data_IF_921534856531
#
_entry.id   IF_921534856531
#
_cell.length_a   1.000
_cell.length_b   1.000
_cell.length_c   1.000
_cell.angle_alpha   90.00
_cell.angle_beta   90.00
_cell.angle_gamma   90.00
#
_symmetry.space_group_name_H-M   'P 1'
#
loop_
_entity.id
_entity.type
_entity.pdbx_description
1 polymer ?
#
# COMPACT_ATOMS: atom_id res chain seq x y z
N UNK A 1 70.37 -39.75 -4.50
CA UNK A 1 69.57 -40.02 -3.25
C UNK A 1 68.64 -38.53 -3.09
N UNK A 2 67.64 -38.66 -3.83
CA UNK A 2 66.57 -37.73 -3.69
C UNK A 2 65.11 -37.83 -2.69
N UNK A 3 64.72 -36.83 -1.62
CA UNK A 3 64.16 -36.85 -0.92
C UNK A 3 62.78 -36.28 -1.46
N UNK A 4 61.52 -37.02 -1.21
CA UNK A 4 60.09 -36.69 -1.67
C UNK A 4 59.59 -35.95 -0.35
N UNK A 5 59.08 -34.78 -0.72
CA UNK A 5 58.27 -34.40 -0.14
C UNK A 5 57.07 -34.16 0.11
N UNK A 6 56.35 -34.96 0.72
CA UNK A 6 54.56 -35.12 1.52
C UNK A 6 54.13 -33.87 1.76
N UNK A 7 53.32 -33.03 0.77
CA UNK A 7 52.31 -32.25 1.04
C UNK A 7 51.05 -32.80 1.50
N UNK A 8 50.44 -32.20 3.23
CA UNK A 8 49.50 -33.05 3.52
C UNK A 8 48.19 -31.37 3.06
N UNK A 9 47.46 -31.82 2.48
CA UNK A 9 45.89 -31.78 2.14
C UNK A 9 45.31 -31.54 2.96
N UNK A 10 45.10 -29.64 4.16
CA UNK A 10 44.00 -29.41 5.22
C UNK A 10 42.70 -29.55 4.39
N UNK A 11 41.55 -30.19 4.39
CA UNK A 11 40.20 -29.88 3.77
C UNK A 11 39.51 -29.02 5.68
N UNK A 12 40.07 -28.03 4.73
CA UNK A 12 38.81 -27.27 5.91
C UNK A 12 37.33 -27.19 5.52
N UNK A 13 36.41 -27.57 6.03
CA UNK A 13 34.94 -27.83 6.14
C UNK A 13 34.32 -26.39 6.65
N UNK A 14 33.82 -25.55 5.84
CA UNK A 14 32.81 -24.27 6.50
C UNK A 14 31.75 -24.87 6.65
N UNK A 15 30.90 -24.79 7.81
CA UNK A 15 29.45 -25.17 7.95
C UNK A 15 28.86 -24.18 7.05
N UNK A 16 27.79 -24.41 6.72
CA UNK A 16 26.90 -23.65 5.71
C UNK A 16 25.75 -23.07 6.47
N UNK A 17 26.26 -22.11 6.67
CA UNK A 17 25.00 -20.80 7.89
C UNK A 17 23.35 -21.15 6.80
N UNK A 18 22.57 -21.80 7.30
CA UNK A 18 20.80 -21.87 6.33
C UNK A 18 20.59 -20.42 6.51
N UNK A 19 20.59 -19.79 5.58
CA UNK A 19 20.39 -18.83 5.05
C UNK A 19 18.65 -18.88 5.47
N UNK A 20 17.80 -18.22 6.13
CA UNK A 20 16.64 -17.62 6.64
C UNK A 20 16.06 -17.51 5.01
N UNK A 21 14.80 -18.14 4.52
CA UNK A 21 14.59 -18.05 2.76
C UNK A 21 13.76 -16.91 2.94
N UNK A 22 14.16 -15.60 2.92
CA UNK A 22 13.29 -14.07 3.07
C UNK A 22 12.13 -14.62 1.65
N UNK A 23 10.69 -14.88 1.97
CA UNK A 23 9.97 -15.23 1.08
C UNK A 23 10.12 -14.56 -0.22
N UNK A 24 9.59 -15.02 -1.27
CA UNK A 24 9.75 -14.01 -2.62
C UNK A 24 8.58 -13.39 -2.35
N UNK A 25 9.26 -11.76 -2.62
CA UNK A 25 8.45 -10.15 -3.14
C UNK A 25 8.29 -10.00 -4.39
N UNK A 26 7.15 -9.24 -4.64
CA UNK A 26 7.05 -8.85 -6.20
C UNK A 26 7.96 -7.78 -6.32
N UNK A 27 8.70 -7.78 -7.64
CA UNK A 27 9.34 -6.60 -7.86
C UNK A 27 8.76 -4.98 -7.87
N UNK A 28 9.69 -4.36 -7.68
CA UNK A 28 9.07 -2.93 -7.84
C UNK A 28 9.43 -3.00 -9.35
N UNK A 29 8.70 -2.35 -10.40
CA UNK A 29 9.20 -1.80 -11.51
C UNK A 29 10.11 -0.72 -11.67
N UNK A 30 10.93 -0.60 -12.76
CA UNK A 30 12.26 0.72 -12.88
C UNK A 30 11.39 1.52 -13.57
N UNK A 31 11.21 3.24 -12.74
CA UNK A 31 10.78 4.04 -13.34
C UNK A 31 9.30 4.22 -12.81
N UNK A 32 8.89 5.72 -13.44
CA UNK A 32 7.31 6.01 -12.95
C UNK A 32 6.50 4.77 -13.52
N UNK A 33 5.00 4.52 -12.85
CA UNK A 33 4.14 4.01 -13.70
C UNK A 33 3.05 4.86 -13.59
N UNK A 34 2.05 4.33 -14.85
CA UNK A 34 0.72 5.14 -14.75
C UNK A 34 -0.33 4.32 -14.44
N UNK A 35 -1.08 4.97 -13.47
CA UNK A 35 -2.31 4.49 -12.26
C UNK A 35 -3.23 5.43 -13.07
N UNK A 36 -4.20 4.85 -12.64
CA UNK A 36 -6.08 5.00 -12.83
C UNK A 36 -6.91 4.76 -11.69
N UNK A 37 -6.71 5.11 -10.61
CA UNK A 37 -7.67 4.82 -9.55
C UNK A 37 -8.06 6.19 -8.42
N UNK A 38 -9.05 6.32 -7.44
CA UNK A 38 -9.48 6.98 -6.68
C UNK A 38 -8.53 6.19 -5.57
N UNK A 39 -8.49 7.46 -4.47
CA UNK A 39 -7.86 6.91 -3.30
C UNK A 39 -8.32 8.36 -2.62
N UNK A 40 -8.18 8.10 -0.97
CA UNK A 40 -8.35 9.17 0.14
C UNK A 40 -7.08 9.40 1.02
N UNK A 41 -7.15 10.51 2.10
CA UNK A 41 -6.02 10.97 2.41
C UNK A 41 -6.07 9.54 3.79
N UNK A 42 -4.62 8.95 4.17
CA UNK A 42 -4.81 8.62 5.58
C UNK A 42 -4.76 9.73 6.71
N UNK A 43 -5.99 9.14 7.52
CA UNK A 43 -6.10 10.01 8.75
C UNK A 43 -5.19 9.78 9.48
N UNK A 44 -4.99 8.28 9.99
CA UNK A 44 -4.21 7.89 11.35
C UNK A 44 -2.62 8.55 11.28
N UNK A 45 -2.19 9.00 11.08
CA UNK A 45 -0.59 9.11 10.54
C UNK A 45 -0.23 10.83 10.64
N UNK A 46 -1.49 11.85 10.84
CA UNK A 46 -0.67 13.36 10.77
C UNK A 46 -1.67 14.26 10.53
N UNK A 47 -1.89 15.26 11.11
CA UNK A 47 -2.84 16.50 10.79
C UNK A 47 -2.77 16.77 9.69
N UNK A 48 -1.83 16.70 8.27
CA UNK A 48 -1.75 17.35 7.11
C UNK A 48 -0.89 16.20 6.30
N UNK A 49 -1.12 16.04 4.63
CA UNK A 49 -0.50 15.38 4.25
C UNK A 49 0.09 16.50 2.88
N UNK A 50 1.17 16.68 3.24
CA UNK A 50 2.13 17.80 2.12
C UNK A 50 2.02 16.92 0.93
N UNK A 51 2.07 18.71 -0.53
CA UNK A 51 1.79 17.63 -2.00
C UNK A 51 3.09 19.08 -2.40
N UNK A 52 3.71 17.75 -3.00
CA UNK A 52 4.54 18.21 -3.49
C UNK A 52 5.03 18.91 -5.23
N UNK A 53 6.03 19.12 -5.52
CA UNK A 53 5.81 19.49 -7.21
C UNK A 53 6.99 18.53 -7.95
N UNK A 54 7.63 17.33 -7.66
CA UNK A 54 8.18 16.40 -7.33
C UNK A 54 8.29 14.97 -6.57
N UNK A 55 8.72 14.08 -7.04
CA UNK A 55 8.35 12.99 -6.21
C UNK A 55 10.10 12.57 -5.41
N UNK A 56 10.00 13.34 -4.65
CA UNK A 56 11.11 13.76 -3.58
C UNK A 56 10.58 14.10 -2.30
N UNK A 57 11.59 14.07 -1.14
CA UNK A 57 11.45 15.03 0.54
C UNK A 57 11.88 15.37 0.21
N UNK A 58 12.54 16.26 -0.79
CA UNK A 58 13.45 18.14 -0.84
C UNK A 58 12.82 18.45 -1.91
N UNK A 59 11.80 18.25 -2.40
CA UNK A 59 10.62 19.08 -3.28
C UNK A 59 10.24 20.04 -2.83
N UNK A 60 9.49 21.08 -3.35
CA UNK A 60 8.99 22.00 -2.67
C UNK A 60 7.52 21.58 -2.56
N UNK A 61 7.06 21.96 -1.25
CA UNK A 61 5.95 21.94 -0.97
C UNK A 61 4.85 23.01 -1.83
N UNK A 62 4.01 22.47 -2.80
CA UNK A 62 2.81 22.89 -3.64
C UNK A 62 1.36 23.67 -2.84
N UNK A 63 1.01 22.89 -1.68
CA UNK A 63 -0.09 22.84 -0.72
C UNK A 63 0.25 21.49 -0.21
N UNK A 64 -1.43 21.30 0.75
CA UNK A 64 -1.33 20.24 1.73
C UNK A 64 -2.78 19.65 1.59
N UNK A 65 -3.13 18.62 1.78
CA UNK A 65 -4.50 17.73 2.03
C UNK A 65 -4.53 17.77 3.74
N UNK A 66 -5.79 18.41 4.04
CA UNK A 66 -5.89 18.16 5.76
C UNK A 66 -6.80 16.67 5.63
N UNK A 67 -6.33 16.41 7.11
CA UNK A 67 -6.60 15.04 7.68
C UNK A 67 -7.06 14.86 8.88
N UNK A 68 -7.71 15.96 9.54
CA UNK A 68 -8.08 15.95 10.54
C UNK A 68 -9.03 17.48 10.15
N UNK A 69 -9.99 17.89 11.50
CA UNK A 69 -10.86 18.79 11.21
C UNK A 69 -9.87 20.25 11.84
N UNK A 70 -10.28 20.78 11.01
CA UNK A 70 -9.26 22.72 11.76
C UNK A 70 -9.76 23.21 12.89
N UNK A 71 -8.89 23.29 13.65
CA UNK A 71 -9.07 23.93 15.11
C UNK A 71 -10.73 24.68 15.05
N UNK A 72 -11.00 24.00 16.29
CA UNK A 72 -12.79 24.90 16.11
C UNK A 72 -14.04 25.08 15.09
N UNK A 73 -13.91 23.81 14.53
CA UNK A 73 -14.87 23.68 13.30
C UNK A 73 -15.22 21.74 13.61
N UNK A 74 -16.50 21.68 13.12
CA UNK A 74 -16.91 19.80 13.68
C UNK A 74 -15.91 19.16 12.97
N UNK A 75 -16.34 18.05 13.41
CA UNK A 75 -15.35 17.05 13.01
C UNK A 75 -15.87 16.78 11.41
N UNK A 76 -15.01 16.27 10.29
CA UNK A 76 -15.64 15.93 8.60
C UNK A 76 -15.47 14.42 8.62
N UNK A 77 -16.91 13.77 8.18
CA UNK A 77 -17.40 12.48 8.50
C UNK A 77 -16.43 11.58 6.93
N UNK A 78 -16.00 12.80 6.16
CA UNK A 78 -15.01 12.04 5.16
C UNK A 78 -13.73 12.28 4.84
N UNK A 79 -12.64 11.76 4.33
CA UNK A 79 -11.44 12.04 3.99
C UNK A 79 -11.33 13.02 2.75
N UNK A 80 -10.33 13.99 2.30
CA UNK A 80 -9.83 14.30 0.87
C UNK A 80 -9.86 12.89 -0.14
N UNK A 81 -10.88 13.10 -1.23
CA UNK A 81 -10.56 12.33 -2.11
C UNK A 81 -9.66 12.34 -3.18
N UNK A 82 -9.35 12.05 -3.94
CA UNK A 82 -8.24 12.48 -5.14
C UNK A 82 -8.23 11.33 -5.93
N UNK A 83 -7.83 11.46 -7.66
CA UNK A 83 -6.98 10.51 -8.37
C UNK A 83 -5.69 10.10 -8.10
N UNK A 84 -5.26 8.80 -8.41
CA UNK A 84 -4.12 8.93 -8.69
C UNK A 84 -3.66 8.24 -9.88
N UNK A 85 -2.59 9.03 -10.54
CA UNK A 85 -2.33 9.19 -11.56
C UNK A 85 -0.92 8.41 -12.31
N UNK A 86 0.07 8.10 -11.49
CA UNK A 86 1.20 7.92 -11.19
C UNK A 86 1.93 7.60 -9.77
N UNK A 87 2.75 6.10 -10.27
CA UNK A 87 3.62 5.71 -8.78
C UNK A 87 5.25 6.13 -9.39
N UNK A 88 6.02 6.37 -8.28
CA UNK A 88 7.62 6.52 -9.04
C UNK A 88 8.22 6.78 -7.20
N UNK A 89 9.00 5.48 -7.21
CA UNK A 89 9.18 5.27 -6.37
C UNK A 89 9.09 5.67 -4.63
N UNK A 90 7.82 5.37 -4.04
CA UNK A 90 7.11 5.57 -3.33
C UNK A 90 6.70 7.12 -2.68
N UNK A 91 6.67 7.35 -4.47
CA UNK A 91 5.24 8.68 -4.31
C UNK A 91 4.35 8.35 -5.20
N UNK A 92 3.22 9.06 -4.88
CA UNK A 92 2.17 8.89 -5.72
C UNK A 92 1.71 10.52 -6.31
N UNK A 93 1.71 10.40 -7.32
CA UNK A 93 1.29 12.02 -8.47
C UNK A 93 -0.56 11.75 -8.29
N UNK A 94 -1.23 12.88 -7.90
CA UNK A 94 -2.59 13.09 -7.72
C UNK A 94 -2.84 14.18 -8.41
N UNK A 95 -4.37 14.26 -8.76
CA UNK A 95 -5.02 15.10 -9.37
C UNK A 95 -6.13 15.25 -8.81
N UNK A 96 -6.97 15.81 -9.30
CA UNK A 96 -8.59 16.06 -8.87
C UNK A 96 -8.92 15.93 -6.97
N UNK A 97 -7.96 16.61 -6.25
CA UNK A 97 -8.66 16.80 -5.23
C UNK A 97 -10.16 17.07 -4.91
N UNK A 98 -10.65 16.29 -4.20
CA UNK A 98 -12.20 16.82 -3.62
C UNK A 98 -12.53 16.22 -2.22
N UNK A 99 -13.53 17.39 -1.67
CA UNK A 99 -14.03 17.14 -0.28
C UNK A 99 -15.99 17.24 -0.64
N UNK A 100 -15.88 16.73 -1.88
CA UNK A 100 -17.77 17.11 -1.97
C UNK A 100 -18.48 15.99 -1.29
N UNK A 101 -17.63 15.07 -0.81
CA UNK A 101 -18.59 13.97 0.02
C UNK A 101 -19.30 14.56 1.54
N UNK A 102 -18.40 15.45 1.93
CA UNK A 102 -18.40 16.61 3.23
C UNK A 102 -19.80 17.31 2.74
N UNK A 103 -19.24 18.11 1.31
CA UNK A 103 -20.41 18.79 1.18
C UNK A 103 -21.61 18.53 0.40
N UNK A 104 -21.65 16.64 0.26
CA UNK A 104 -22.99 16.44 0.40
C UNK A 104 -23.92 16.35 1.61
N UNK A 105 -23.03 15.73 2.04
CA UNK A 105 -23.73 15.96 3.71
C UNK A 105 -24.42 17.08 4.34
N UNK A 106 -23.74 17.87 4.02
CA UNK A 106 -24.06 19.44 5.12
C UNK A 106 -23.51 20.80 3.85
N UNK A 107 -24.60 20.94 3.19
CA UNK A 107 -24.16 21.98 2.18
C UNK A 107 -23.72 23.30 2.71
N UNK A 108 -24.44 23.59 4.13
CA UNK A 108 -24.16 24.89 4.96
C UNK A 108 -23.09 25.13 5.03
N UNK A 109 -22.02 24.15 5.45
CA UNK A 109 -20.53 23.34 6.14
C UNK A 109 -19.86 24.53 5.11
N UNK A 110 -18.50 25.17 5.69
CA UNK A 110 -17.26 26.14 5.09
C UNK A 110 -16.33 24.78 4.64
N UNK A 111 -16.07 25.33 3.00
CA UNK A 111 -15.27 24.18 2.31
C UNK A 111 -13.96 24.38 2.73
N UNK A 112 -13.30 23.06 3.32
CA UNK A 112 -12.42 22.69 3.61
C UNK A 112 -10.80 23.49 2.54
N UNK A 113 -9.80 24.41 3.42
CA UNK A 113 -8.85 24.55 2.35
C UNK A 113 -7.95 23.40 2.02
N UNK A 114 -7.66 23.09 0.92
CA UNK A 114 -6.97 22.17 -0.11
C UNK A 114 -6.02 23.01 -0.85
N UNK A 115 -5.19 21.85 -1.75
CA UNK A 115 -4.55 22.01 -2.81
C UNK A 115 -5.39 20.60 -3.76
N UNK A 116 -6.05 21.55 -4.81
CA UNK A 116 -7.11 20.98 -5.86
C UNK A 116 -6.25 20.72 -7.07
N UNK A 117 -4.83 21.24 -7.19
CA UNK A 117 -4.04 21.15 -8.52
C UNK A 117 -3.56 19.63 -8.23
N UNK A 118 -2.34 19.15 -9.16
CA UNK A 118 -1.41 17.87 -9.72
C UNK A 118 -0.61 18.77 -8.40
N UNK A 119 0.21 17.16 -8.28
CA UNK A 119 1.08 16.77 -7.42
C UNK A 119 1.87 15.91 -6.73
N UNK A 120 2.73 15.56 -5.94
CA UNK A 120 3.16 14.27 -5.56
C UNK A 120 2.93 14.27 -4.40
N UNK A 121 2.57 13.30 -3.83
CA UNK A 121 2.30 12.92 -2.01
C UNK A 121 3.33 11.44 -1.70
N UNK A 122 3.16 11.08 -0.69
CA UNK A 122 4.11 9.85 0.14
C UNK A 122 3.26 9.29 -0.40
N UNK A 123 3.46 7.47 -0.91
CA UNK A 123 2.42 6.60 -1.23
C UNK A 123 1.49 5.90 0.09
N UNK A 124 2.43 6.31 1.74
CA UNK A 124 1.72 5.90 2.97
C UNK A 124 0.52 6.90 3.05
N UNK A 125 0.44 7.99 2.40
CA UNK A 125 -0.35 9.17 2.91
C UNK A 125 -1.93 8.58 2.24
N UNK A 126 -2.12 7.59 1.49
CA UNK A 126 -2.82 7.37 0.41
C UNK A 126 -3.78 5.98 1.35
N UNK A 127 -4.54 6.04 1.26
CA UNK A 127 -5.50 4.86 1.31
C UNK A 127 -6.47 4.25 -0.37
N UNK A 128 -6.46 3.06 -0.16
CA UNK A 128 -7.25 2.62 -0.83
C UNK A 128 -7.94 1.21 -0.45
N UNK A 129 -9.54 0.49 -1.23
CA UNK A 129 -9.64 -1.02 -0.67
C UNK A 129 -9.29 -1.89 -1.90
N UNK A 130 -9.29 -2.82 -1.12
CA UNK A 130 -8.58 -4.09 -1.93
C UNK A 130 -9.25 -5.54 -1.51
N UNK A 131 -10.14 -5.59 -2.77
CA UNK A 131 -11.49 -6.72 -2.60
C UNK A 131 -10.60 -7.63 -3.06
N UNK A 132 -9.59 -8.15 -2.68
CA UNK A 132 -8.88 -9.51 -3.32
C UNK A 132 -8.07 -9.93 -1.73
N UNK A 133 -8.30 -11.65 -1.81
CA UNK A 133 -7.55 -12.48 -0.94
C UNK A 133 -6.25 -12.57 -1.19
N UNK A 134 -5.96 -11.95 -2.47
CA UNK A 134 -4.44 -13.06 -3.67
C UNK A 134 -3.58 -12.05 -4.14
N UNK A 135 -2.47 -12.19 -3.37
CA UNK A 135 -1.09 -11.44 -3.79
C UNK A 135 -0.49 -12.27 -5.17
N UNK A 136 0.28 -11.56 -6.13
CA UNK A 136 1.04 -12.10 -7.06
C UNK A 136 2.30 -11.87 -7.07
N UNK A 137 3.23 -12.53 -7.69
CA UNK A 137 4.16 -12.49 -7.63
C UNK A 137 4.46 -11.19 -9.47
N UNK A 138 3.65 -10.94 -10.01
CA UNK A 138 3.62 -10.16 -11.06
C UNK A 138 1.87 -9.78 -11.62
N UNK A 139 1.80 -8.97 -12.00
CA UNK A 139 0.77 -8.18 -12.44
C UNK A 139 -0.10 -9.31 -13.23
N UNK A 140 -0.35 -10.46 -12.96
CA UNK A 140 -0.92 -11.95 -13.88
C UNK A 140 -1.86 -13.12 -13.16
N UNK A 141 -2.73 -12.77 -13.35
CA UNK A 141 -3.48 -14.07 -12.30
C UNK A 141 -2.84 -15.52 -12.31
N UNK A 142 -2.18 -15.95 -13.44
CA UNK A 142 -1.03 -16.44 -13.60
C UNK A 142 0.17 -16.72 -13.20
N UNK A 143 0.38 -15.89 -12.59
CA UNK A 143 1.72 -15.78 -12.14
C UNK A 143 1.75 -16.31 -10.45
N UNK A 144 3.04 -16.77 -9.92
CA UNK A 144 2.84 -17.45 -8.59
C UNK A 144 2.54 -16.13 -7.41
N UNK A 145 1.61 -17.11 -6.60
CA UNK A 145 0.86 -16.46 -5.54
C UNK A 145 1.82 -15.99 -4.26
N UNK A 146 1.52 -15.07 -4.23
CA UNK A 146 2.70 -14.53 -2.82
C UNK A 146 1.85 -14.60 -1.55
N UNK A 147 0.52 -14.08 -1.81
CA UNK A 147 -0.64 -13.79 -0.46
C UNK A 147 -1.96 -14.75 -1.18
N UNK A 148 -2.36 -16.06 -0.01
CA UNK A 148 -3.41 -16.22 0.08
C UNK A 148 -4.42 -15.98 1.20
N UNK A 149 -5.28 -15.39 1.39
CA UNK A 149 -6.05 -14.69 2.25
C UNK A 149 -7.31 -15.66 2.46
N UNK A 150 -7.62 -16.48 1.41
CA UNK A 150 -8.98 -17.07 0.83
C UNK A 150 -9.56 -16.24 0.42
N UNK A 151 -10.66 -16.16 1.10
CA UNK A 151 -12.33 -15.39 1.17
C UNK A 151 -12.08 -14.21 1.41
N UNK A 152 -11.13 -13.85 2.33
CA UNK A 152 -10.97 -12.40 3.00
C UNK A 152 -10.74 -11.80 1.91
N UNK A 153 -10.14 -10.14 2.24
CA UNK A 153 -10.01 -9.51 1.40
C UNK A 153 -9.00 -8.41 2.12
N UNK A 154 -7.14 -8.09 1.66
CA UNK A 154 -6.68 -7.39 2.28
C UNK A 154 -6.88 -6.37 3.17
N UNK A 155 -7.90 -5.46 2.58
CA UNK A 155 -8.36 -4.22 3.63
C UNK A 155 -8.71 -4.60 4.70
N UNK A 156 -9.29 -5.49 5.25
CA UNK A 156 -9.74 -6.91 5.99
C UNK A 156 -8.58 -6.95 7.32
N UNK A 157 -7.96 -7.90 6.44
CA UNK A 157 -7.17 -8.65 7.43
C UNK A 157 -5.54 -7.66 7.80
N UNK A 158 -5.42 -6.75 6.93
CA UNK A 158 -4.40 -5.97 7.41
C UNK A 158 -4.12 -4.72 6.42
N UNK A 159 -3.13 -3.80 6.92
CA UNK A 159 -3.33 -2.70 6.34
C UNK A 159 -2.23 -2.52 5.36
N UNK A 160 -2.68 -1.40 4.46
CA UNK A 160 -1.59 -1.21 2.92
C UNK A 160 -1.12 -0.21 3.84
N UNK A 161 0.59 -0.62 3.32
CA UNK A 161 1.70 0.41 4.05
C UNK A 161 2.19 1.56 2.90
N UNK A 162 2.29 1.26 1.54
CA UNK A 162 2.60 1.74 0.44
C UNK A 162 2.06 1.32 -1.22
N UNK A 163 1.41 2.06 -1.94
CA UNK A 163 1.04 1.83 -3.12
C UNK A 163 2.13 2.19 -4.18
N UNK A 164 2.81 1.01 -4.97
CA UNK A 164 4.74 1.28 -5.27
C UNK A 164 4.94 1.05 -6.52
N UNK A 165 3.73 0.74 -7.36
CA UNK A 165 3.32 0.51 -8.62
C UNK A 165 2.15 0.42 -9.45
N UNK A 166 1.82 0.36 -10.47
CA UNK A 166 0.37 0.43 -11.16
C UNK A 166 1.00 -0.07 -12.33
N UNK A 167 -0.26 -0.98 -12.86
CA UNK A 167 -0.40 -2.32 -14.44
C UNK A 167 -1.68 -2.19 -14.51
N UNK A 168 -1.91 -1.60 -15.32
CA UNK A 168 -3.55 -1.80 -15.58
C UNK A 168 -4.41 -1.78 -14.17
N UNK A 169 -5.00 -2.69 -14.35
CA UNK A 169 -6.28 -2.63 -12.78
C UNK A 169 -5.34 -3.17 -11.50
N UNK A 170 -4.02 -3.71 -11.77
CA UNK A 170 -3.04 -4.19 -10.67
C UNK A 170 -2.41 -2.81 -10.59
N UNK A 171 -2.15 -2.80 -8.73
CA UNK A 171 -1.59 -2.50 -8.27
C UNK A 171 -0.49 -3.20 -6.93
N UNK A 172 0.93 -2.79 -7.27
CA UNK A 172 1.66 -3.30 -6.39
C UNK A 172 1.88 -2.62 -5.08
N UNK A 173 1.40 -3.49 -3.64
CA UNK A 173 1.24 -2.85 -2.71
C UNK A 173 2.35 -3.32 -1.65
N UNK A 174 3.00 -3.04 -1.09
CA UNK A 174 3.56 -3.65 0.34
C UNK A 174 2.33 -3.06 1.59
N UNK A 175 2.44 -4.19 2.28
CA UNK A 175 1.27 -4.38 3.22
C UNK A 175 1.62 -5.37 4.02
N UNK A 176 1.04 -5.13 5.22
CA UNK A 176 0.85 -6.29 6.97
C UNK A 176 -0.19 -6.74 6.78
N UNK A 177 -0.28 -8.11 7.15
CA UNK A 177 -1.68 -8.87 7.42
C UNK A 177 -0.97 -8.82 9.07
N UNK A 178 -2.30 -8.81 9.61
CA UNK A 178 -2.50 -8.05 11.30
C UNK A 178 -3.76 -9.04 12.13
N UNK A 179 -5.06 -9.47 10.93
CA UNK A 179 -5.78 -10.10 11.51
C UNK A 179 -5.86 -11.49 11.12
N UNK A 180 -6.30 -12.55 11.84
CA UNK A 180 -7.18 -13.81 11.35
C UNK A 180 -8.57 -13.77 11.78
N UNK A 181 -9.13 -14.30 10.71
CA UNK A 181 -10.54 -14.96 10.90
C UNK A 181 -10.55 -16.08 11.94
N UNK A 182 -11.35 -15.96 12.72
CA UNK A 182 -11.42 -17.30 13.83
C UNK A 182 -12.57 -18.16 12.98
N UNK A 183 -12.63 -19.40 13.61
CA UNK A 183 -13.82 -20.12 13.20
C UNK A 183 -15.07 -19.73 13.09
N UNK A 184 -15.74 -18.97 14.11
CA UNK A 184 -16.68 -18.36 14.44
C UNK A 184 -17.21 -17.05 13.17
N UNK A 185 -16.56 -16.82 12.74
CA UNK A 185 -16.48 -15.46 11.28
C UNK A 185 -15.54 -14.08 12.32
N UNK A 186 -15.15 -14.02 13.55
CA UNK A 186 -14.62 -12.90 14.35
C UNK A 186 -13.34 -12.75 13.83
N UNK A 187 -12.98 -11.45 13.66
CA UNK A 187 -11.48 -10.62 13.30
C UNK A 187 -10.87 -11.14 14.50
N UNK A 188 -10.02 -11.39 14.79
CA UNK A 188 -8.96 -11.47 15.98
C UNK A 188 -7.53 -10.82 15.10
N UNK A 189 -6.97 -9.89 15.89
CA UNK A 189 -5.84 -9.49 15.99
C UNK A 189 -4.45 -10.24 15.91
N UNK A 190 -3.50 -10.69 14.76
CA UNK A 190 -2.31 -11.48 15.21
C UNK A 190 -1.33 -11.23 16.19
N UNK A 191 -0.82 -11.37 17.10
CA UNK A 191 0.68 -11.16 18.17
C UNK A 191 1.19 -10.73 16.96
N UNK A 192 2.54 -9.91 17.54
CA UNK A 192 3.11 -9.48 16.63
C UNK A 192 4.78 -9.76 16.08
N UNK A 193 4.73 -11.37 16.41
CA UNK A 193 5.25 -12.24 15.64
C UNK A 193 4.69 -12.96 14.93
N UNK A 194 3.42 -13.24 14.81
CA UNK A 194 2.65 -13.97 13.80
C UNK A 194 1.99 -12.81 12.66
N UNK A 195 2.07 -11.50 12.78
CA UNK A 195 2.15 -10.31 11.57
C UNK A 195 2.96 -10.54 10.77
N UNK A 196 2.57 -10.87 9.21
CA UNK A 196 3.50 -10.92 8.36
C UNK A 196 3.13 -9.61 7.02
N UNK A 197 4.62 -9.28 6.54
CA UNK A 197 4.81 -8.20 5.84
C UNK A 197 4.87 -8.96 4.58
N UNK A 198 4.33 -8.39 3.56
CA UNK A 198 4.72 -8.85 2.09
C UNK A 198 4.80 -7.35 1.06
N UNK A 199 5.46 -7.80 0.03
CA UNK A 199 5.10 -6.73 -1.39
C UNK A 199 4.13 -8.18 -2.79
N UNK A 200 3.39 -7.50 -3.32
CA UNK A 200 2.90 -8.72 -4.12
C UNK A 200 1.95 -7.47 -4.95
N UNK A 201 1.14 -8.08 -5.99
CA UNK A 201 0.37 -7.22 -7.22
C UNK A 201 -0.97 -7.73 -6.48
N UNK A 202 -2.02 -7.45 -6.58
CA UNK A 202 -3.38 -7.30 -6.30
C UNK A 202 -4.10 -6.40 -7.11
N UNK A 203 -5.37 -6.74 -7.69
CA UNK A 203 -6.74 -6.62 -8.30
C UNK A 203 -7.81 -6.13 -7.20
N UNK A 204 -9.20 -5.96 -7.91
CA UNK A 204 -9.99 -5.56 -6.50
C UNK A 204 -9.90 -4.35 -6.36
N UNK A 205 -9.65 -3.00 -6.95
CA UNK A 205 -9.70 -1.70 -6.22
C UNK A 205 -10.78 -1.25 -6.23
N UNK A 206 -11.15 -0.67 -5.18
CA UNK A 206 -12.06 0.16 -4.73
C UNK A 206 -11.81 1.44 -4.06
N UNK A 207 -12.74 2.73 -4.85
CA UNK A 207 -12.54 3.75 -4.55
C UNK A 207 -13.29 4.63 -4.18
N UNK A 208 -14.19 3.75 -3.21
CA UNK A 208 -14.96 4.51 -2.59
C UNK A 208 -15.00 4.47 -1.19
N UNK A 209 -15.29 5.48 -0.17
CA UNK A 209 -14.85 5.36 1.35
C UNK A 209 -16.07 5.11 1.80
N UNK A 210 -17.09 5.24 0.67
CA UNK A 210 -18.76 5.37 1.58
C UNK A 210 -19.34 3.93 2.03
N UNK A 211 -19.18 3.47 0.49
CA UNK A 211 -19.80 1.82 0.76
C UNK A 211 -18.62 0.96 0.87
N UNK A 212 -18.88 0.64 1.73
CA UNK A 212 -18.01 -0.85 2.25
C UNK A 212 -17.61 -1.97 1.16
N UNK A 213 -16.74 -2.33 0.27
CA UNK A 213 -16.51 -2.55 -0.91
C UNK A 213 -16.60 -4.27 -0.54
N UNK A 214 -17.94 -4.40 -1.32
CA UNK A 214 -19.17 -5.33 -0.59
C UNK A 214 -18.98 -6.33 -1.22
N UNK A 215 -18.20 -7.18 -2.60
CA UNK A 215 -17.91 -8.08 -3.44
C UNK A 215 -17.26 -9.07 -3.00
N UNK A 216 -17.71 -10.56 -3.17
CA UNK A 216 -16.97 -11.56 -2.81
C UNK A 216 -15.76 -10.95 -3.74
N UNK A 217 -14.56 -11.38 -3.22
CA UNK A 217 -13.22 -11.65 -3.78
C UNK A 217 -13.05 -12.01 -5.14
N UNK A 218 -12.85 -10.26 -5.74
CA UNK A 218 -12.62 -10.76 -7.54
C UNK A 218 -11.78 -11.60 -8.17
N UNK A 219 -11.06 -11.78 -7.24
CA UNK A 219 -10.30 -13.46 -7.77
C UNK A 219 -11.26 -15.17 -7.40
N UNK A 220 -11.92 -15.53 -7.95
CA UNK A 220 -12.33 -16.63 -7.42
C UNK A 220 -11.54 -17.85 -7.91
#
# INVERSE_FOLDING_TARGET
>A
MKKALLTALSLVLLPAAAAVAAGSQAAIPEGPTTCNFGAWTNYLSKPAIEVRDAPSANARIVGKLPTVEAAGEPEYAYSITFDVIAAQNGWLKIANASDDYNKAEDESRAPRKFHKGEGWIRSGDARIGIQSGRGYLKPDPKSKRLLDLGSNWLTEMGTINGILACHQDWVLLDYTVERKRLPDEQLAELAKDERSTGRAWFRGLCSSQETSCDMKSVDQ
#
